data_IF_593231520187
#
_entry.id   IF_593231520187
#
_cell.length_a   1.000
_cell.length_b   1.000
_cell.length_c   1.000
_cell.angle_alpha   90.00
_cell.angle_beta   90.00
_cell.angle_gamma   90.00
#
_symmetry.space_group_name_H-M   'P 1'
#
loop_
_entity.id
_entity.type
_entity.pdbx_description
1 polymer ?
#
# COMPACT_ATOMS: atom_id res chain seq x y z
N UNK A 1 14.50 16.96 0.10
CA UNK A 1 12.96 16.57 -0.02
C UNK A 1 11.95 16.97 1.40
N UNK A 2 10.99 17.77 1.60
CA UNK A 2 10.60 17.65 3.25
C UNK A 2 10.02 16.19 3.32
N UNK A 3 9.58 16.13 4.87
CA UNK A 3 8.61 14.48 4.88
C UNK A 3 6.82 15.44 4.28
N UNK A 4 5.71 14.69 3.76
CA UNK A 4 4.82 14.65 4.15
C UNK A 4 4.20 15.80 5.23
N UNK A 5 3.61 16.57 5.12
CA UNK A 5 2.40 17.09 6.14
C UNK A 5 1.50 16.39 6.79
N UNK A 6 0.90 15.83 5.93
CA UNK A 6 -0.37 15.32 6.26
C UNK A 6 -0.82 14.15 5.17
N UNK A 7 -1.16 12.67 5.81
CA UNK A 7 -0.97 11.49 5.28
C UNK A 7 -2.46 11.29 4.77
N UNK A 8 -2.43 11.05 3.73
CA UNK A 8 -4.30 9.89 3.26
C UNK A 8 -4.18 8.69 3.56
N UNK A 9 -4.87 7.81 3.86
CA UNK A 9 -4.64 6.38 4.10
C UNK A 9 -6.41 5.91 3.17
N UNK A 10 -6.51 5.23 2.79
CA UNK A 10 -7.83 4.60 1.85
C UNK A 10 -7.63 3.17 1.91
N UNK A 11 -8.59 2.24 2.73
CA UNK A 11 -9.00 0.95 2.51
C UNK A 11 -8.39 0.36 3.82
N UNK A 12 -9.26 0.50 4.62
CA UNK A 12 -9.20 0.24 6.11
C UNK A 12 -9.38 -1.18 6.57
N UNK A 13 -8.94 -1.84 5.60
CA UNK A 13 -9.65 -3.48 5.94
C UNK A 13 -8.03 -4.29 6.88
N UNK A 14 -7.85 -5.43 6.51
CA UNK A 14 -7.42 -6.40 7.17
C UNK A 14 -5.68 -5.98 7.45
N UNK A 15 -5.65 -6.08 6.32
CA UNK A 15 -4.04 -5.15 6.33
C UNK A 15 -4.00 -3.71 6.19
N UNK A 16 -4.88 -2.34 6.06
CA UNK A 16 -4.34 -1.56 5.90
C UNK A 16 -4.74 -0.82 7.87
N UNK A 17 -5.83 -1.20 7.82
CA UNK A 17 -6.21 -0.79 9.27
C UNK A 17 -5.01 -0.81 10.65
N UNK A 18 -4.32 -2.08 10.71
CA UNK A 18 -3.27 -2.13 11.55
C UNK A 18 -1.79 -1.44 10.95
N UNK A 19 -1.36 -1.18 9.76
CA UNK A 19 -0.66 -0.07 9.37
C UNK A 19 -0.76 1.10 9.08
N UNK A 20 -1.75 1.57 9.09
CA UNK A 20 -2.85 2.84 9.59
C UNK A 20 -2.46 3.05 11.18
N UNK A 21 -2.72 2.61 11.56
CA UNK A 21 -2.82 2.61 13.28
C UNK A 21 -1.32 2.94 13.74
N UNK A 22 -0.55 2.15 12.72
CA UNK A 22 0.89 2.43 13.45
C UNK A 22 1.08 3.99 12.91
N UNK A 23 1.15 3.97 11.54
CA UNK A 23 1.01 5.65 10.86
C UNK A 23 0.44 6.85 12.01
N UNK A 24 -0.76 6.58 12.43
CA UNK A 24 -1.33 7.49 13.48
C UNK A 24 -0.77 7.60 14.69
N UNK A 25 0.17 6.95 14.98
CA UNK A 25 0.98 6.47 16.54
C UNK A 25 2.03 7.74 16.27
N UNK A 26 2.59 7.84 15.42
CA UNK A 26 3.76 9.27 14.65
C UNK A 26 3.14 10.24 14.68
N UNK A 27 4.06 11.94 14.27
CA UNK A 27 3.47 13.11 14.60
C UNK A 27 2.73 13.70 13.22
N UNK A 28 2.82 12.88 12.13
CA UNK A 28 2.01 13.30 11.10
C UNK A 28 0.81 13.10 11.27
N UNK A 29 -0.07 14.43 10.87
CA UNK A 29 -1.56 14.37 10.73
C UNK A 29 -2.01 13.19 9.60
N UNK A 30 -3.16 12.33 9.96
CA UNK A 30 -3.04 11.15 8.90
C UNK A 30 -5.14 11.45 9.09
N UNK A 31 -5.33 11.32 7.55
CA UNK A 31 -6.70 11.49 7.27
C UNK A 31 -7.38 10.13 6.86
N UNK A 32 -8.37 9.60 7.37
CA UNK A 32 -8.33 7.88 6.98
C UNK A 32 -9.94 7.45 6.39
N UNK A 33 -9.99 7.01 5.30
CA UNK A 33 -11.38 6.48 5.07
C UNK A 33 -11.29 5.18 4.36
N UNK A 34 -12.59 4.29 4.59
CA UNK A 34 -13.06 3.22 3.93
C UNK A 34 -14.56 3.28 3.62
N UNK A 35 -14.83 2.31 2.62
CA UNK A 35 -16.55 1.94 2.60
C UNK A 35 -17.08 1.90 3.57
N UNK A 36 -16.40 0.86 4.68
CA UNK A 36 -17.08 0.50 5.57
C UNK A 36 -16.73 1.50 6.75
N UNK A 37 -18.04 1.98 7.57
CA UNK A 37 -17.73 3.27 8.53
C UNK A 37 -16.98 2.52 9.87
N UNK A 38 -16.84 3.41 10.72
CA UNK A 38 -16.14 3.31 11.91
C UNK A 38 -14.83 2.34 12.14
N UNK A 39 -13.92 2.17 10.76
CA UNK A 39 -12.51 1.35 11.02
C UNK A 39 -11.43 2.45 11.12
N UNK A 40 -12.08 3.74 11.22
CA UNK A 40 -10.69 4.21 11.18
C UNK A 40 -9.83 4.28 13.03
N UNK A 41 -8.33 4.07 12.70
CA UNK A 41 -7.55 4.05 13.75
C UNK A 41 -7.66 5.22 14.81
N UNK A 42 -7.40 4.47 16.05
CA UNK A 42 -7.13 5.98 17.28
C UNK A 42 -6.07 6.76 16.56
N UNK A 43 -6.09 8.27 16.62
CA UNK A 43 -4.77 8.94 16.46
C UNK A 43 -5.17 9.38 14.88
N UNK A 44 -5.77 8.67 14.00
CA UNK A 44 -6.13 9.42 12.73
C UNK A 44 -7.80 9.83 12.55
N UNK A 45 -7.87 10.65 11.88
CA UNK A 45 -9.02 11.64 11.52
C UNK A 45 -10.11 11.11 10.43
N UNK A 46 -11.00 10.46 10.64
CA UNK A 46 -12.16 9.58 9.88
C UNK A 46 -12.57 10.93 9.13
N UNK A 47 -12.26 10.63 7.32
CA UNK A 47 -12.68 11.58 6.40
C UNK A 47 -14.24 11.20 6.02
N UNK A 48 -15.21 11.46 5.28
CA UNK A 48 -16.25 11.50 4.79
C UNK A 48 -16.21 10.92 3.45
N UNK A 49 -15.16 10.89 2.67
CA UNK A 49 -14.75 10.61 1.41
C UNK A 49 -13.35 10.65 0.70
N UNK A 50 -13.44 9.44 0.28
CA UNK A 50 -12.17 9.31 -0.53
C UNK A 50 -11.58 11.13 -1.08
N UNK A 51 -12.55 11.78 -1.54
CA UNK A 51 -12.29 13.08 -1.99
C UNK A 51 -12.06 14.05 -1.16
N UNK A 52 -12.08 14.26 -0.20
CA UNK A 52 -11.82 14.63 1.03
C UNK A 52 -9.97 14.77 1.96
N UNK A 53 -10.38 13.08 1.76
CA UNK A 53 -8.60 12.10 2.15
C UNK A 53 -7.86 12.87 0.93
N UNK A 54 -7.94 12.90 -0.59
CA UNK A 54 -7.19 12.99 -1.26
C UNK A 54 -6.75 14.63 -1.33
N UNK A 55 -7.69 15.49 -1.00
CA UNK A 55 -8.04 17.12 -0.96
C UNK A 55 -6.98 17.23 0.32
N UNK A 56 -7.05 16.62 1.31
CA UNK A 56 -6.55 17.10 2.63
C UNK A 56 -4.41 16.28 3.13
N UNK A 57 -4.77 15.57 1.71
CA UNK A 57 -3.50 15.30 2.31
C UNK A 57 -2.14 15.17 1.43
N UNK A 58 -1.07 15.73 1.22
CA UNK A 58 0.48 15.49 0.67
C UNK A 58 0.98 13.75 -0.20
N UNK A 59 0.40 13.16 0.41
CA UNK A 59 0.35 11.86 -0.22
C UNK A 59 -0.73 10.72 0.51
N UNK A 60 -0.97 9.85 -0.27
CA UNK A 60 -2.13 8.87 -0.15
C UNK A 60 -1.76 7.34 -0.01
N UNK A 61 -2.18 6.91 1.16
CA UNK A 61 -1.91 5.54 0.96
C UNK A 61 -3.33 4.58 0.48
N UNK A 62 -2.90 3.64 -0.20
CA UNK A 62 -4.20 2.78 -0.88
C UNK A 62 -3.61 1.38 -0.14
N UNK A 63 -4.89 1.04 -0.10
CA UNK A 63 -4.83 -0.83 0.76
C UNK A 63 -6.38 -1.66 0.40
N UNK A 64 -6.31 -1.56 -0.89
CA UNK A 64 -7.29 -2.31 -1.13
C UNK A 64 -7.23 -3.15 -1.82
N UNK A 65 -8.69 -4.45 -2.11
CA UNK A 65 -8.94 -5.83 -2.11
C UNK A 65 -8.18 -6.39 -3.87
N UNK A 66 -8.09 -5.90 -4.65
CA UNK A 66 -7.62 -5.91 -6.62
C UNK A 66 -7.98 -4.72 -7.19
N UNK A 67 -7.07 -5.49 -7.98
CA UNK A 67 -6.79 -4.32 -9.20
C UNK A 67 -7.72 -3.62 -9.64
N UNK A 68 -9.03 -4.12 -9.67
CA UNK A 68 -10.29 -3.60 -10.35
C UNK A 68 -10.40 -2.34 -9.64
N UNK A 69 -10.89 -2.38 -8.11
CA UNK A 69 -11.31 -1.57 -6.82
C UNK A 69 -9.49 -0.28 -7.35
N UNK A 70 -8.94 -0.77 -7.04
CA UNK A 70 -7.42 0.16 -7.37
C UNK A 70 -7.59 0.88 -8.24
N UNK A 71 -7.99 0.61 -9.51
CA UNK A 71 -8.23 1.14 -11.11
C UNK A 71 -9.30 2.05 -11.02
N UNK A 72 -10.42 1.50 -10.50
CA UNK A 72 -11.76 2.64 -10.16
C UNK A 72 -10.95 3.74 -9.03
N UNK A 73 -10.80 3.44 -7.93
CA UNK A 73 -10.33 4.55 -6.85
C UNK A 73 -9.18 5.35 -7.93
N UNK A 74 -8.43 4.57 -8.65
CA UNK A 74 -7.34 5.52 -9.47
C UNK A 74 -8.21 6.61 -10.47
N UNK A 75 -9.00 6.30 -10.93
CA UNK A 75 -10.15 7.11 -12.02
C UNK A 75 -10.97 7.91 -10.93
N UNK A 76 -11.13 8.14 -9.75
CA UNK A 76 -11.75 8.99 -9.07
C UNK A 76 -10.87 9.83 -8.60
N UNK A 77 -9.82 9.80 -8.08
CA UNK A 77 -8.28 10.19 -8.16
C UNK A 77 -8.35 11.12 -8.99
N UNK A 78 -8.06 10.91 -10.22
CA UNK A 78 -7.60 11.62 -11.32
C UNK A 78 -8.77 12.61 -11.93
N UNK A 79 -10.09 12.72 -11.23
CA UNK A 79 -11.17 13.85 -11.72
C UNK A 79 -11.02 14.68 -10.57
N UNK A 80 -10.47 14.90 -9.51
CA UNK A 80 -10.11 15.60 -8.71
C UNK A 80 -9.69 17.23 -9.16
N UNK A 81 -9.94 18.01 -8.58
CA UNK A 81 -8.76 19.55 -8.77
C UNK A 81 -7.68 19.56 -7.52
N UNK A 82 -7.18 20.27 -8.18
CA UNK A 82 -5.64 20.10 -7.34
C UNK A 82 -4.73 19.25 -6.67
N UNK A 83 -4.90 18.03 -7.57
CA UNK A 83 -4.22 16.31 -7.38
C UNK A 83 -2.99 17.10 -7.94
N UNK A 84 -2.66 17.60 -8.63
CA UNK A 84 -0.80 17.72 -9.19
C UNK A 84 0.12 17.71 -8.15
N UNK A 85 1.00 17.42 -8.51
CA UNK A 85 2.27 17.45 -7.25
C UNK A 85 1.48 15.97 -6.18
N UNK A 86 1.02 15.50 -5.99
CA UNK A 86 0.31 14.72 -4.83
C UNK A 86 1.12 12.85 -4.93
N UNK A 87 1.35 12.06 -4.32
CA UNK A 87 2.36 11.17 -4.58
C UNK A 87 0.94 10.16 -3.81
N UNK A 88 0.54 9.06 -4.29
CA UNK A 88 -0.08 7.98 -4.47
C UNK A 88 0.58 6.90 -4.28
N UNK A 89 0.79 6.36 -2.74
CA UNK A 89 1.80 4.66 -2.75
C UNK A 89 0.24 3.97 -2.19
N UNK A 90 0.58 2.78 -3.35
CA UNK A 90 -0.75 1.77 -3.30
C UNK A 90 0.09 0.17 -2.80
N UNK A 91 -0.39 0.07 -1.89
CA UNK A 91 0.36 -0.85 -1.04
C UNK A 91 -0.32 -2.22 -1.51
N UNK A 92 -1.74 -2.65 -2.11
CA UNK A 92 -2.40 -3.39 -2.65
C UNK A 92 -1.78 -4.44 -3.65
N UNK A 93 -1.99 -5.84 -3.09
CA UNK A 93 -1.21 -6.85 -4.51
C UNK A 93 -2.58 -6.95 -5.59
N UNK A 94 -2.14 -6.53 -7.12
CA UNK A 94 -3.19 -6.03 -7.83
C UNK A 94 -2.64 -6.88 -9.26
N UNK A 95 -1.18 -6.96 -8.85
CA UNK A 95 -0.64 -7.70 -10.56
C UNK A 95 0.11 -6.60 -11.22
N UNK A 96 0.99 -7.18 -12.07
CA UNK A 96 1.62 -6.00 -12.45
C UNK A 96 0.77 -5.10 -14.21
N UNK A 97 -0.22 -5.71 -14.33
CA UNK A 97 -0.97 -5.17 -15.51
C UNK A 97 -2.22 -4.18 -14.73
N UNK A 98 -2.47 -4.53 -13.54
CA UNK A 98 -3.87 -3.26 -13.06
C UNK A 98 -2.28 -1.96 -12.62
N UNK A 99 -1.08 -2.42 -11.93
CA UNK A 99 -0.66 -1.22 -11.58
C UNK A 99 0.09 -0.17 -12.71
N UNK A 100 0.60 -1.29 -13.95
CA UNK A 100 0.33 -0.23 -14.65
C UNK A 100 -0.15 1.01 -15.28
N UNK A 101 -1.67 0.09 -15.11
CA UNK A 101 -3.09 1.24 -15.68
C UNK A 101 -3.19 1.97 -14.78
N UNK A 102 -3.26 1.80 -13.35
CA UNK A 102 -3.73 2.96 -12.02
C UNK A 102 -2.03 3.92 -12.49
N UNK A 103 -1.24 3.66 -12.58
CA UNK A 103 0.16 4.56 -12.79
C UNK A 103 -0.48 5.38 -14.35
N UNK A 104 -0.47 4.77 -15.07
CA UNK A 104 -0.97 5.62 -16.32
C UNK A 104 -2.15 6.68 -16.10
N UNK A 105 -3.03 6.37 -15.30
CA UNK A 105 -4.49 7.47 -14.78
C UNK A 105 -4.02 8.33 -13.47
N UNK A 106 -3.29 8.08 -12.73
CA UNK A 106 -2.10 9.00 -11.61
C UNK A 106 -1.45 9.72 -12.42
N UNK A 107 -0.59 9.34 -13.02
CA UNK A 107 0.43 10.31 -13.83
C UNK A 107 -0.33 11.24 -14.81
N UNK A 108 -0.96 10.48 -15.50
CA UNK A 108 -2.42 11.57 -16.40
C UNK A 108 -2.61 12.62 -15.99
N UNK A 109 -3.05 12.49 -14.27
CA UNK A 109 -3.63 13.61 -14.35
C UNK A 109 -2.33 14.27 -13.24
N UNK A 110 -0.91 13.96 -13.09
CA UNK A 110 -0.07 14.69 -12.82
C UNK A 110 0.47 14.36 -11.34
N UNK A 111 0.20 13.51 -10.57
CA UNK A 111 0.66 12.78 -9.28
C UNK A 111 1.89 12.09 -9.39
N UNK A 112 2.49 11.36 -8.55
CA UNK A 112 3.29 10.38 -8.70
C UNK A 112 2.54 8.90 -8.30
N UNK A 113 2.88 7.66 -9.05
CA UNK A 113 2.32 6.59 -8.63
C UNK A 113 3.47 5.75 -8.26
N UNK A 114 3.37 5.28 -6.89
CA UNK A 114 4.77 4.57 -6.53
C UNK A 114 3.75 2.82 -6.10
N UNK A 115 4.50 1.93 -6.92
CA UNK A 115 4.00 0.37 -6.81
C UNK A 115 4.41 0.22 -5.26
N UNK A 116 3.87 -0.50 -4.31
CA UNK A 116 4.78 -1.05 -3.30
C UNK A 116 4.00 -1.96 -2.06
N UNK A 117 3.63 -3.14 -3.11
CA UNK A 117 2.90 -4.32 -2.52
C UNK A 117 3.51 -4.93 -1.42
N UNK A 118 3.42 -5.13 -0.34
CA UNK A 118 3.54 -5.34 1.06
C UNK A 118 3.91 -7.11 1.29
N UNK A 119 4.48 -7.63 2.22
CA UNK A 119 4.86 -8.80 2.71
C UNK A 119 4.76 -9.30 4.38
N UNK A 120 4.72 -10.39 4.44
CA UNK A 120 4.17 -10.51 5.94
C UNK A 120 3.11 -10.66 6.38
N UNK A 121 1.94 -10.72 5.93
CA UNK A 121 0.88 -10.77 5.73
C UNK A 121 -0.12 -10.49 7.41
N UNK A 122 -0.90 -10.46 7.93
CA UNK A 122 -1.87 -9.77 8.86
C UNK A 122 -0.86 -9.99 10.11
N UNK A 123 -0.65 -11.08 10.12
CA UNK A 123 0.53 -11.14 11.75
C UNK A 123 1.85 -9.41 11.50
N UNK A 124 2.15 -9.80 10.00
CA UNK A 124 3.33 -8.90 9.86
C UNK A 124 2.78 -7.40 10.15
N UNK A 125 1.65 -7.25 9.79
CA UNK A 125 0.77 -5.76 9.92
C UNK A 125 0.78 -5.80 11.18
N UNK A 126 -0.02 -6.55 12.22
CA UNK A 126 -0.07 -6.06 13.81
C UNK A 126 1.23 -6.14 14.23
N UNK A 127 2.25 -6.26 13.89
CA UNK A 127 3.85 -6.25 14.56
C UNK A 127 4.42 -5.10 14.06
N UNK A 128 3.94 -4.15 13.09
CA UNK A 128 5.14 -3.47 12.42
C UNK A 128 5.93 -4.46 11.79
N UNK A 129 5.96 -5.60 11.44
CA UNK A 129 6.75 -6.25 10.86
C UNK A 129 7.00 -6.83 9.19
N UNK A 130 6.08 -6.30 8.66
CA UNK A 130 5.63 -6.20 7.01
C UNK A 130 7.18 -5.92 6.26
N UNK A 131 7.10 -5.97 4.90
CA UNK A 131 8.34 -5.70 4.16
C UNK A 131 7.72 -5.04 3.10
N UNK A 132 7.83 -3.92 2.58
CA UNK A 132 7.45 -3.07 1.28
C UNK A 132 7.79 -3.70 0.14
N UNK A 133 7.68 -3.82 -0.95
CA UNK A 133 8.56 -3.88 -2.58
C UNK A 133 8.29 -2.67 -2.81
N UNK A 134 9.13 -1.64 -3.01
CA UNK A 134 9.17 -0.72 -4.05
C UNK A 134 9.51 -0.23 -5.24
N UNK A 135 8.63 0.16 -5.58
CA UNK A 135 8.44 0.03 -7.27
C UNK A 135 8.13 1.37 -7.85
N UNK A 136 8.66 2.77 -8.02
CA UNK A 136 8.91 4.35 -8.51
C UNK A 136 9.68 4.74 -7.97
N UNK A 137 9.75 6.08 -8.07
CA UNK A 137 10.99 7.30 -7.91
C UNK A 137 11.34 6.65 -6.43
N UNK A 138 12.98 6.58 -6.25
CA UNK A 138 13.90 6.00 -4.98
C UNK A 138 13.90 7.26 -4.20
N UNK A 139 13.13 8.70 -4.87
CA UNK A 139 13.85 9.90 -4.02
C UNK A 139 12.18 9.80 -3.34
N UNK A 140 11.38 9.55 -3.67
CA UNK A 140 10.36 9.27 -2.85
C UNK A 140 9.93 8.03 -1.87
N UNK A 141 10.61 6.74 -1.82
CA UNK A 141 11.18 6.15 -0.99
C UNK A 141 11.59 6.56 -0.25
N UNK A 142 12.73 7.44 -0.31
CA UNK A 142 13.61 8.35 1.18
C UNK A 142 13.05 9.32 1.16
N UNK A 143 12.26 9.86 0.82
CA UNK A 143 11.35 11.13 1.75
C UNK A 143 10.08 10.22 2.23
N UNK A 144 9.50 9.33 1.90
CA UNK A 144 9.04 8.46 3.29
C UNK A 144 9.27 7.81 3.99
N UNK A 145 10.68 7.27 4.17
CA UNK A 145 11.01 6.52 4.76
C UNK A 145 10.75 6.56 6.19
N UNK A 146 10.91 7.48 7.21
CA UNK A 146 10.50 8.14 8.38
C UNK A 146 8.86 7.23 8.60
N UNK A 147 8.27 7.54 7.80
CA UNK A 147 6.85 6.87 7.99
C UNK A 147 6.66 5.61 7.53
N UNK A 148 7.42 5.08 6.47
CA UNK A 148 7.15 3.11 6.11
C UNK A 148 8.05 2.88 7.24
N UNK A 149 8.74 3.62 8.20
CA UNK A 149 9.65 2.60 9.32
C UNK A 149 8.76 2.55 10.41
N UNK A 150 7.74 3.03 10.52
CA UNK A 150 6.66 3.49 11.39
C UNK A 150 5.57 1.97 11.65
N UNK A 151 5.38 0.66 10.61
CA UNK A 151 4.69 -0.27 10.34
C UNK A 151 5.40 -1.29 9.47
N UNK A 152 6.75 -0.58 8.97
CA UNK A 152 7.43 -1.86 8.09
C UNK A 152 8.88 -2.11 9.18
N UNK A 153 9.31 -3.16 9.15
CA UNK A 153 10.14 -3.76 8.94
C UNK A 153 11.91 -3.99 7.79
N UNK A 154 11.39 -3.76 6.86
CA UNK A 154 12.32 -4.14 5.42
C UNK A 154 11.33 -2.51 4.65
N UNK A 155 12.15 -2.19 3.68
CA UNK A 155 12.03 -1.58 2.07
C UNK A 155 12.65 -1.55 1.20
N UNK A 156 12.44 -2.43 0.36
CA UNK A 156 13.79 -2.94 -0.70
C UNK A 156 13.21 -2.11 -1.86
N UNK A 157 13.53 -1.34 -2.84
CA UNK A 157 13.83 -0.71 -3.42
C UNK A 157 13.79 -1.89 -5.04
N UNK A 158 12.74 -1.91 -5.66
CA UNK A 158 13.20 -3.07 -6.90
C UNK A 158 13.19 -2.23 -8.46
N UNK A 159 12.51 -1.44 -8.70
CA UNK A 159 12.52 -0.82 -9.54
C UNK A 159 12.44 0.60 -9.55
N UNK A 160 12.42 1.58 -10.73
CA UNK A 160 12.01 2.85 -10.95
C UNK A 160 9.92 2.91 -11.69
N UNK A 161 10.10 1.49 -12.34
CA UNK A 161 8.74 1.32 -13.30
C UNK A 161 7.49 0.99 -12.45
N UNK A 162 6.66 1.34 -12.30
CA UNK A 162 4.85 0.44 -11.38
C UNK A 162 5.53 -0.72 -12.57
N UNK A 163 4.23 -1.61 -11.57
CA UNK A 163 4.05 -3.21 -11.73
C UNK A 163 5.92 -3.81 -11.42
N UNK A 164 6.92 -3.36 -11.67
CA UNK A 164 7.88 -4.23 -11.04
C UNK A 164 7.35 -5.14 -9.51
N UNK A 165 7.17 -3.60 -8.96
CA UNK A 165 6.65 -4.07 -6.95
C UNK A 165 5.97 -5.67 -7.03
N UNK A 166 5.03 -5.44 -8.09
CA UNK A 166 4.22 -6.71 -8.13
C UNK A 166 4.51 -8.03 -8.88
N UNK A 167 5.34 -7.77 -9.58
CA UNK A 167 5.84 -8.83 -10.09
C UNK A 167 7.01 -9.81 -9.32
N UNK A 168 7.58 -8.89 -8.38
CA UNK A 168 8.57 -9.19 -7.20
C UNK A 168 7.42 -9.84 -5.96
N UNK A 169 6.81 -9.19 -5.74
CA UNK A 169 5.26 -10.15 -5.08
C UNK A 169 4.73 -10.90 -5.48
N UNK A 170 4.59 -11.10 -6.86
CA UNK A 170 3.75 -12.81 -7.41
C UNK A 170 4.81 -13.08 -7.49
N UNK A 171 6.25 -13.58 -7.36
CA UNK A 171 7.62 -14.52 -7.59
C UNK A 171 7.30 -14.92 -6.11
N UNK A 172 7.31 -14.21 -5.36
CA UNK A 172 7.84 -14.21 -3.60
C UNK A 172 6.09 -14.89 -3.28
N UNK A 173 5.08 -14.58 -3.97
CA UNK A 173 3.40 -15.42 -3.37
C UNK A 173 4.47 -16.71 -3.73
N UNK A 174 4.39 -17.07 -5.06
CA UNK A 174 4.54 -18.11 -5.82
C UNK A 174 5.21 -19.14 -5.28
N UNK A 175 6.94 -18.64 -4.54
CA UNK A 175 7.70 -19.64 -3.75
C UNK A 175 7.29 -20.03 -2.37
N UNK A 176 6.59 -18.98 -1.91
CA UNK A 176 5.95 -19.24 -0.29
C UNK A 176 5.10 -20.62 -0.70
N UNK A 177 4.03 -20.38 -1.59
CA UNK A 177 2.73 -21.19 -1.64
C UNK A 177 3.46 -22.48 -2.07
N UNK A 178 4.35 -22.75 -3.19
CA UNK A 178 5.04 -23.83 -3.47
C UNK A 178 5.44 -24.54 -2.32
N UNK A 179 6.67 -23.86 -1.51
CA UNK A 179 7.14 -24.08 -0.41
C UNK A 179 6.01 -24.96 0.82
N UNK A 180 5.27 -24.26 0.76
CA UNK A 180 4.60 -24.64 1.83
C UNK A 180 3.52 -25.99 1.56
N UNK A 181 2.94 -26.36 0.36
CA UNK A 181 2.84 -27.13 -0.34
C UNK A 181 3.25 -28.54 -0.54
N UNK A 182 4.54 -28.77 -0.49
CA UNK A 182 5.53 -29.64 -0.41
C UNK A 182 5.76 -30.03 0.74
N UNK A 183 6.05 -29.26 1.54
CA UNK A 183 6.37 -29.53 2.76
C UNK A 183 5.58 -29.86 3.28
N UNK A 184 3.98 -29.08 3.26
CA UNK A 184 2.43 -31.16 3.95
C UNK A 184 2.30 -31.70 3.22
N UNK A 185 2.94 -31.94 1.87
CA UNK A 185 2.68 -32.85 1.04
C UNK A 185 3.82 -34.18 2.40
N UNK A 186 5.35 -33.63 2.07
CA UNK A 186 6.06 -34.31 2.60
C UNK A 186 6.15 -35.23 4.20
N UNK A 187 4.83 -33.88 4.98
CA UNK A 187 4.75 -34.23 6.34
C UNK A 187 4.32 -35.19 6.39
N UNK A 188 2.78 -35.38 5.69
CA UNK A 188 1.45 -35.99 5.35
C UNK A 188 2.04 -37.67 4.78
N UNK A 189 2.95 -37.77 3.85
CA UNK A 189 3.92 -38.74 3.78
C UNK A 189 4.27 -39.63 4.74
N UNK A 190 5.08 -38.41 5.48
CA UNK A 190 5.64 -39.45 6.81
C UNK A 190 4.99 -40.01 7.54
N UNK A 191 4.14 -39.35 7.97
CA UNK A 191 2.95 -39.89 8.95
C UNK A 191 2.04 -40.74 8.89
N UNK A 192 2.63 -40.91 7.73
CA UNK A 192 1.31 -42.41 6.97
C UNK A 192 2.31 -43.89 6.48
N UNK A 193 3.40 -43.24 7.11
CA UNK A 193 4.55 -44.42 6.68
C UNK A 193 5.54 -44.44 7.83
#
# INVERSE_FOLDING_TARGET
MRSPKTIGFIGLGQMGEPMCAFICKGDTPVLCYDRVPDRTPKGGTAADSLAEVVAGADTVFLSLPDGKIVNAVAEEIATLEGVAGKVIIDMSTIGPAAAKQAAATIEGAGMTYVDAPVSGGRQGALKAAITIIWSGPKAEMERHQAILDLFSKNTFHVGETPGQGQAVKLLNNFLSATAMAASSEAVLFGLAH
#
